data_IF_517828005909
#
_entry.id   IF_517828005909
#
_cell.length_a   1.000
_cell.length_b   1.000
_cell.length_c   1.000
_cell.angle_alpha   90.00
_cell.angle_beta   90.00
_cell.angle_gamma   90.00
#
_symmetry.space_group_name_H-M   'P 1'
#
loop_
_entity.id
_entity.type
_entity.pdbx_description
1 polymer ?
#
# COMPACT_ATOMS: atom_id res chain seq x y z
N UNK A 1 -25.79 -55.43 -21.51
CA UNK A 1 -25.67 -54.06 -21.52
C UNK A 1 -25.88 -53.03 -19.94
N UNK A 2 -25.19 -53.85 -19.13
CA UNK A 2 -24.98 -53.09 -17.89
C UNK A 2 -23.95 -52.38 -17.39
N UNK A 3 -22.74 -52.44 -17.88
CA UNK A 3 -21.98 -52.09 -17.16
C UNK A 3 -21.39 -50.35 -17.90
N UNK A 4 -21.51 -49.61 -18.84
CA UNK A 4 -21.33 -48.54 -19.31
C UNK A 4 -21.78 -47.46 -18.03
N UNK A 5 -23.04 -47.51 -18.09
CA UNK A 5 -24.34 -46.85 -17.52
C UNK A 5 -24.00 -46.60 -15.76
N UNK A 6 -23.16 -47.60 -15.42
CA UNK A 6 -22.65 -47.64 -13.65
C UNK A 6 -21.03 -46.63 -14.07
N UNK A 7 -20.88 -47.14 -14.78
CA UNK A 7 -19.53 -46.06 -14.97
C UNK A 7 -19.79 -44.68 -15.48
N UNK A 8 -20.54 -43.97 -15.81
CA UNK A 8 -20.57 -42.42 -16.20
C UNK A 8 -21.66 -42.55 -15.28
N UNK A 9 -22.63 -42.60 -14.18
CA UNK A 9 -23.52 -42.59 -13.22
C UNK A 9 -22.23 -42.30 -11.50
N UNK A 10 -21.01 -42.71 -11.91
CA UNK A 10 -19.57 -42.76 -10.83
C UNK A 10 -19.09 -41.42 -11.44
N UNK A 11 -18.48 -41.32 -12.36
CA UNK A 11 -18.04 -40.44 -13.21
C UNK A 11 -18.31 -38.95 -12.76
N UNK A 12 -19.81 -38.91 -13.13
CA UNK A 12 -20.73 -38.12 -13.02
C UNK A 12 -20.74 -37.41 -11.25
N UNK A 13 -20.66 -38.22 -10.15
CA UNK A 13 -21.27 -37.90 -9.00
C UNK A 13 -19.48 -37.48 -8.43
N UNK A 14 -18.28 -37.93 -9.31
CA UNK A 14 -17.36 -37.37 -8.59
C UNK A 14 -16.38 -36.02 -9.46
N UNK A 15 -16.99 -35.72 -10.93
CA UNK A 15 -17.02 -34.12 -11.03
C UNK A 15 -18.12 -32.67 -10.28
N UNK A 16 -18.99 -33.16 -9.48
CA UNK A 16 -19.55 -32.70 -9.03
C UNK A 16 -19.19 -32.41 -7.39
N UNK A 17 -18.60 -33.25 -7.00
CA UNK A 17 -17.66 -33.19 -5.64
C UNK A 17 -16.19 -32.30 -5.82
N UNK A 18 -15.56 -32.13 -6.87
CA UNK A 18 -14.23 -31.40 -6.91
C UNK A 18 -14.58 -30.01 -7.74
N UNK A 19 -16.12 -29.36 -7.79
CA UNK A 19 -16.54 -28.26 -8.21
C UNK A 19 -17.08 -27.49 -6.61
N UNK A 20 -16.95 -27.88 -5.53
CA UNK A 20 -16.74 -27.58 -4.42
C UNK A 20 -15.68 -27.23 -3.27
N UNK A 21 -14.64 -27.47 -4.12
CA UNK A 21 -13.27 -27.13 -3.25
C UNK A 21 -13.12 -25.59 -3.84
N UNK A 22 -13.95 -24.67 -2.98
CA UNK A 22 -13.47 -23.33 -3.20
C UNK A 22 -12.46 -22.95 -2.52
N UNK A 23 -11.61 -21.60 -2.72
CA UNK A 23 -10.53 -21.88 -2.63
C UNK A 23 -10.61 -21.19 -1.26
N UNK A 24 -9.98 -22.14 -0.11
CA UNK A 24 -9.84 -21.75 1.31
C UNK A 24 -8.20 -21.60 1.31
N UNK A 25 -8.04 -20.26 2.12
CA UNK A 25 -6.64 -19.98 2.48
C UNK A 25 -6.22 -20.62 3.36
N UNK A 26 -4.59 -21.44 3.23
CA UNK A 26 -4.31 -21.84 4.20
C UNK A 26 -4.41 -21.94 5.34
N UNK A 27 -4.88 -20.61 5.60
CA UNK A 27 -5.27 -20.26 7.26
C UNK A 27 -6.09 -19.59 7.28
N UNK A 28 -7.04 -20.89 7.76
CA UNK A 28 -8.67 -20.20 8.09
C UNK A 28 -8.57 -20.21 9.72
N UNK A 29 -9.32 -19.41 10.09
CA UNK A 29 -9.81 -19.40 11.80
C UNK A 29 -11.44 -19.42 12.06
N UNK A 30 -12.06 -20.29 12.50
CA UNK A 30 -13.56 -19.95 13.23
C UNK A 30 -13.42 -18.58 13.48
N UNK A 31 -15.05 -17.75 13.26
CA UNK A 31 -15.30 -16.83 13.53
C UNK A 31 -14.82 -16.33 14.53
N UNK A 32 -13.83 -14.97 14.84
CA UNK A 32 -13.97 -14.60 16.77
C UNK A 32 -15.12 -13.88 17.07
N UNK A 33 -15.34 -14.47 18.37
CA UNK A 33 -16.57 -14.12 19.21
C UNK A 33 -16.01 -12.47 20.40
N UNK A 34 -16.83 -11.67 20.57
CA UNK A 34 -16.59 -10.95 21.86
C UNK A 34 -15.12 -10.36 21.97
N UNK A 35 -14.81 -9.46 20.86
CA UNK A 35 -13.35 -8.90 20.33
C UNK A 35 -13.92 -7.33 20.38
N UNK A 36 -14.91 -7.05 20.71
CA UNK A 36 -15.48 -5.87 21.09
C UNK A 36 -15.91 -5.28 22.38
N UNK A 37 -15.13 -4.25 22.88
CA UNK A 37 -14.51 -3.45 22.41
C UNK A 37 -12.50 -4.28 22.64
N UNK A 38 -11.54 -3.52 21.12
CA UNK A 38 -10.94 -4.07 20.86
C UNK A 38 -9.78 -4.10 22.55
N UNK A 39 -8.93 -5.27 22.58
CA UNK A 39 -8.51 -5.63 23.34
C UNK A 39 -7.89 -6.89 23.40
N UNK A 40 -6.38 -7.17 24.11
CA UNK A 40 -5.80 -8.04 24.02
C UNK A 40 -4.55 -8.15 23.00
N UNK A 41 -4.05 -9.15 22.49
CA UNK A 41 -2.61 -9.19 21.76
C UNK A 41 -2.94 -8.71 19.69
N UNK A 42 -4.13 -8.50 19.90
CA UNK A 42 -4.31 -8.12 18.28
C UNK A 42 -4.90 -6.52 18.40
N UNK A 43 -4.61 -5.76 19.81
CA UNK A 43 -4.86 -4.83 19.99
C UNK A 43 -4.13 -3.57 20.19
N UNK A 44 -2.97 -2.89 19.08
CA UNK A 44 -2.09 -2.35 19.54
C UNK A 44 -2.16 -0.71 20.11
N UNK A 45 -3.28 -0.22 20.72
CA UNK A 45 -3.52 1.08 21.24
C UNK A 45 -4.70 2.01 20.17
N UNK A 46 -5.44 3.03 21.17
CA UNK A 46 -5.95 3.58 20.58
C UNK A 46 -5.12 4.56 19.66
N UNK A 47 -5.86 5.52 18.09
CA UNK A 47 -5.65 5.95 17.36
C UNK A 47 -6.07 7.71 17.87
N UNK A 48 -5.15 8.24 18.01
CA UNK A 48 -5.18 9.95 18.18
C UNK A 48 -5.73 10.57 17.31
N UNK A 49 -7.18 11.59 17.64
CA UNK A 49 -7.58 12.65 16.74
C UNK A 49 -6.72 14.01 16.64
N UNK A 50 -6.69 14.19 15.62
CA UNK A 50 -6.43 15.60 15.22
C UNK A 50 -7.58 16.73 14.26
N UNK A 51 -7.11 18.23 14.72
CA UNK A 51 -8.24 18.79 13.73
C UNK A 51 -7.36 19.53 13.38
N UNK A 52 -7.71 19.73 11.76
CA UNK A 52 -7.36 20.01 10.71
C UNK A 52 -7.81 21.40 10.14
N UNK A 53 -7.34 22.55 10.56
CA UNK A 53 -8.06 23.37 10.39
C UNK A 53 -7.77 23.96 8.57
N UNK A 54 -8.84 24.05 8.11
CA UNK A 54 -9.11 24.50 6.78
C UNK A 54 -9.14 25.95 6.25
N UNK A 55 -9.39 26.48 7.27
CA UNK A 55 -8.96 28.04 7.23
C UNK A 55 -8.06 28.48 7.38
N UNK A 56 -6.99 27.95 7.83
CA UNK A 56 -5.66 27.83 7.63
C UNK A 56 -4.69 28.29 6.16
N UNK A 57 -3.65 28.88 5.60
CA UNK A 57 -3.13 28.69 4.42
C UNK A 57 -2.81 27.21 4.42
N UNK A 58 -3.07 26.35 3.23
CA UNK A 58 -2.54 24.88 2.83
C UNK A 58 -1.35 24.67 3.56
N UNK A 59 -0.36 25.60 3.48
CA UNK A 59 1.01 25.22 3.94
C UNK A 59 1.31 25.03 5.50
N UNK A 60 0.42 25.43 6.49
CA UNK A 60 0.13 25.68 7.58
C UNK A 60 -0.62 24.45 8.26
N UNK A 61 -1.73 23.84 7.29
CA UNK A 61 -3.14 22.84 7.97
C UNK A 61 -2.05 21.71 8.28
N UNK A 62 -0.55 21.18 8.33
CA UNK A 62 -0.51 19.87 8.87
C UNK A 62 0.46 19.93 9.77
N UNK A 63 0.86 21.48 10.23
CA UNK A 63 1.84 22.07 11.28
C UNK A 63 1.99 20.74 12.46
N UNK A 64 1.26 20.68 13.50
CA UNK A 64 0.79 21.07 14.38
C UNK A 64 1.03 18.77 13.94
N UNK A 65 0.44 18.33 13.67
CA UNK A 65 0.75 16.95 13.02
C UNK A 65 1.75 16.36 12.55
N UNK A 66 2.37 17.35 11.93
CA UNK A 66 3.65 17.01 11.22
C UNK A 66 4.78 17.18 12.43
N UNK A 67 4.66 18.30 13.37
CA UNK A 67 5.52 18.37 14.27
C UNK A 67 5.40 16.81 15.66
N UNK A 68 4.81 16.28 15.77
CA UNK A 68 4.48 14.94 16.46
C UNK A 68 4.64 13.60 15.38
N UNK A 69 4.66 13.43 14.06
CA UNK A 69 4.56 11.88 13.38
C UNK A 69 6.07 12.81 12.63
N UNK A 70 6.88 13.25 12.58
CA UNK A 70 8.14 14.10 11.97
C UNK A 70 8.82 12.71 12.37
N UNK A 71 9.16 11.97 13.65
CA UNK A 71 10.53 11.17 13.48
C UNK A 71 9.74 9.68 13.38
N UNK A 72 8.57 9.27 13.03
CA UNK A 72 7.99 8.21 12.90
C UNK A 72 8.53 8.36 11.12
N UNK A 73 7.87 9.34 10.57
CA UNK A 73 8.00 9.23 9.36
C UNK A 73 9.30 9.34 8.58
N UNK A 74 10.10 9.69 9.33
CA UNK A 74 11.90 10.03 9.04
C UNK A 74 12.15 8.47 9.03
N UNK A 75 11.99 7.75 9.60
CA UNK A 75 12.14 6.40 10.19
C UNK A 75 11.55 5.56 8.84
N UNK A 76 10.44 5.56 8.28
CA UNK A 76 9.73 5.25 6.95
C UNK A 76 10.42 5.41 5.92
N UNK A 77 10.78 6.68 5.61
CA UNK A 77 11.76 7.22 4.77
C UNK A 77 13.17 6.36 5.13
N UNK A 78 14.02 6.47 6.09
CA UNK A 78 15.23 5.50 5.79
C UNK A 78 14.98 4.30 5.72
N UNK A 79 13.99 3.90 6.05
CA UNK A 79 13.70 2.28 5.78
C UNK A 79 13.97 2.08 4.51
N UNK A 80 13.08 2.94 4.08
CA UNK A 80 12.76 2.70 2.16
C UNK A 80 14.14 2.92 1.47
N UNK A 81 14.91 4.01 1.89
CA UNK A 81 15.75 4.57 1.30
C UNK A 81 17.17 3.42 1.62
N UNK A 82 16.83 2.58 2.96
CA UNK A 82 17.70 1.22 2.96
C UNK A 82 17.37 0.44 1.45
N UNK A 83 15.66 -0.06 1.81
CA UNK A 83 15.48 -0.96 0.44
C UNK A 83 15.89 -0.77 -0.79
N UNK A 84 15.58 0.77 -1.36
CA UNK A 84 16.34 1.25 -2.54
C UNK A 84 17.72 0.74 -2.36
N UNK A 85 18.66 0.77 -1.53
CA UNK A 85 19.90 0.69 -1.59
C UNK A 85 20.76 -0.48 -1.32
N UNK A 86 19.73 -1.43 -1.60
CA UNK A 86 20.14 -3.18 -1.46
C UNK A 86 19.49 -3.61 -2.86
N UNK A 87 18.67 -2.70 -3.58
CA UNK A 87 18.49 -2.98 -4.53
C UNK A 87 19.93 -2.51 -5.86
N UNK A 88 19.75 -1.48 -5.43
CA UNK A 88 20.51 -0.47 -6.44
C UNK A 88 21.25 0.48 -5.27
N UNK A 89 22.56 -0.22 -5.09
CA UNK A 89 23.29 0.67 -4.02
C UNK A 89 24.09 1.58 -4.91
N UNK A 90 23.99 2.00 -5.88
CA UNK A 90 24.90 3.25 -6.53
C UNK A 90 24.32 4.24 -5.73
N UNK A 91 22.53 4.57 -5.13
CA UNK A 91 22.26 5.34 -4.84
C UNK A 91 21.40 6.54 -5.43
N UNK A 92 21.98 6.68 -6.87
CA UNK A 92 21.23 7.55 -7.91
C UNK A 92 19.62 7.64 -7.88
N UNK A 93 19.04 6.29 -7.52
CA UNK A 93 17.54 6.16 -7.63
C UNK A 93 17.35 7.16 -6.12
N UNK A 94 18.06 7.34 -5.22
CA UNK A 94 17.40 8.07 -4.17
C UNK A 94 17.69 9.83 -4.86
N UNK A 95 19.08 9.92 -5.08
CA UNK A 95 19.07 11.28 -5.93
C UNK A 95 18.17 11.82 -7.09
N UNK A 96 17.94 10.88 -7.79
CA UNK A 96 16.39 11.17 -8.80
C UNK A 96 15.01 11.14 -8.34
N UNK A 97 14.75 11.22 -7.02
CA UNK A 97 13.80 11.06 -6.20
C UNK A 97 13.81 12.57 -5.63
N UNK A 98 14.92 12.82 -5.28
CA UNK A 98 15.32 13.77 -4.29
C UNK A 98 14.88 15.30 -5.36
N UNK A 99 15.92 15.11 -6.22
CA UNK A 99 16.07 16.53 -7.32
C UNK A 99 15.63 16.18 -8.68
N UNK A 100 15.17 15.19 -9.47
CA UNK A 100 14.27 15.18 -10.43
C UNK A 100 12.97 15.35 -10.30
N UNK A 101 12.04 14.46 -9.29
CA UNK A 101 10.88 13.97 -9.32
C UNK A 101 10.06 15.49 -9.09
N UNK A 102 10.33 15.95 -8.62
CA UNK A 102 9.60 17.56 -7.87
C UNK A 102 9.41 17.86 -9.60
N UNK A 103 10.32 18.35 -10.26
CA UNK A 103 10.34 18.83 -11.76
C UNK A 103 9.75 18.30 -12.59
N UNK A 104 9.67 16.36 -12.28
CA UNK A 104 9.33 15.76 -13.74
C UNK A 104 7.24 15.78 -13.27
N UNK A 105 7.38 16.07 -12.20
CA UNK A 105 5.68 15.94 -11.35
C UNK A 105 4.82 17.18 -12.12
N UNK A 106 5.98 18.51 -12.54
CA UNK A 106 5.24 19.67 -12.22
C UNK A 106 4.50 19.69 -11.25
N UNK A 107 3.97 21.41 -11.12
CA UNK A 107 3.11 21.57 -9.65
C UNK A 107 1.85 21.22 -9.53
N UNK A 108 1.29 20.38 -8.51
CA UNK A 108 0.39 19.71 -8.28
C UNK A 108 -0.74 20.81 -8.26
N UNK A 109 -1.82 20.63 -8.66
CA UNK A 109 -3.19 21.96 -8.69
C UNK A 109 -3.22 21.87 -6.66
N UNK A 110 -3.42 23.40 -6.72
CA UNK A 110 -3.57 23.91 -5.30
C UNK A 110 -5.05 23.30 -4.67
N UNK A 111 -4.87 23.28 -3.65
CA UNK A 111 -4.21 23.20 -2.24
C UNK A 111 -2.68 22.38 -2.16
N UNK A 112 -2.71 21.22 -2.84
CA UNK A 112 -2.17 19.53 -2.66
C UNK A 112 -0.56 20.05 -2.62
N UNK A 113 -0.04 20.87 -3.81
CA UNK A 113 1.64 21.46 -3.58
C UNK A 113 2.02 22.58 -2.37
N UNK A 114 1.35 23.04 -1.76
CA UNK A 114 1.36 23.90 -0.69
C UNK A 114 1.17 23.32 0.49
N UNK A 115 0.50 22.20 0.71
CA UNK A 115 0.51 21.26 1.83
C UNK A 115 1.62 20.16 2.11
N UNK A 116 1.67 20.05 0.46
CA UNK A 116 3.13 18.93 0.69
C UNK A 116 4.44 20.07 1.13
N UNK A 117 4.52 20.96 0.45
CA UNK A 117 5.91 22.07 1.15
C UNK A 117 5.77 22.24 2.28
N UNK A 118 4.46 22.66 3.14
CA UNK A 118 4.17 22.65 4.26
C UNK A 118 4.87 21.41 5.02
N UNK A 119 4.33 20.18 4.46
CA UNK A 119 5.26 18.77 5.19
C UNK A 119 6.11 18.81 5.26
N UNK A 120 6.73 19.04 3.76
CA UNK A 120 8.80 18.36 3.67
C UNK A 120 9.20 19.49 4.65
N UNK A 121 8.57 20.86 5.09
CA UNK A 121 9.41 22.01 5.65
C UNK A 121 9.43 21.32 7.08
N UNK A 122 8.26 20.80 7.96
CA UNK A 122 8.28 20.87 9.06
C UNK A 122 8.98 19.41 9.27
N UNK A 123 9.13 18.36 8.85
CA UNK A 123 9.40 17.55 8.37
C UNK A 123 11.03 17.36 8.18
N UNK A 124 11.70 18.43 7.64
CA UNK A 124 13.00 18.07 6.53
C UNK A 124 13.34 17.45 6.11
N UNK A 125 12.21 16.87 5.50
CA UNK A 125 12.28 15.72 4.11
C UNK A 125 12.23 16.48 3.13
N UNK A 126 13.43 16.25 1.97
CA UNK A 126 13.32 16.22 0.44
C UNK A 126 11.68 16.43 0.23
N UNK A 127 11.16 17.27 -1.08
CA UNK A 127 10.15 17.83 -1.65
C UNK A 127 9.67 16.23 -2.27
N UNK A 128 10.78 15.92 -3.03
CA UNK A 128 10.85 14.76 -3.38
C UNK A 128 10.64 13.74 -3.13
N UNK A 129 10.59 13.16 -1.75
CA UNK A 129 10.11 12.20 -0.64
C UNK A 129 8.93 12.26 -0.58
N UNK A 130 8.07 13.21 -0.25
CA UNK A 130 6.92 13.71 0.13
C UNK A 130 6.18 13.22 -1.28
N UNK A 131 6.38 13.71 -1.90
CA UNK A 131 5.74 13.39 -3.13
C UNK A 131 5.67 12.07 -3.63
N UNK A 132 6.93 11.25 -3.16
CA UNK A 132 7.07 9.91 -3.74
C UNK A 132 5.84 9.43 -2.96
N UNK A 133 6.29 9.69 -1.45
CA UNK A 133 5.43 8.85 -0.45
C UNK A 133 3.79 9.12 -0.63
N UNK A 134 3.45 10.50 -1.14
CA UNK A 134 1.83 10.51 -1.91
C UNK A 134 1.25 9.87 -3.14
N UNK A 135 2.54 9.99 -3.48
CA UNK A 135 2.61 9.15 -5.02
C UNK A 135 2.22 7.27 -4.75
N UNK A 136 3.21 6.83 -3.66
CA UNK A 136 2.80 5.80 -3.72
C UNK A 136 1.67 5.22 -3.50
N UNK A 137 0.93 6.53 -2.82
CA UNK A 137 -0.64 5.93 -2.87
C UNK A 137 -1.48 6.40 -3.95
N UNK A 138 -0.89 6.91 -4.69
CA UNK A 138 -1.50 6.78 -6.22
C UNK A 138 -1.45 5.65 -7.64
N UNK A 139 -1.67 4.21 -6.94
CA UNK A 139 -1.14 3.04 -7.58
C UNK A 139 -0.91 1.92 -9.10
N UNK A 140 -0.05 3.56 -9.80
CA UNK A 140 0.47 3.18 -11.26
C UNK A 140 1.51 3.60 -11.50
N UNK A 141 2.37 3.92 -11.32
CA UNK A 141 3.77 4.30 -11.41
C UNK A 141 4.61 3.83 -10.68
N UNK A 142 4.38 3.22 -9.61
CA UNK A 142 5.84 2.47 -8.98
C UNK A 142 5.20 1.29 -9.49
N UNK A 143 4.38 0.56 -10.57
CA UNK A 143 4.11 -0.61 -11.05
C UNK A 143 4.97 -0.41 -12.25
N UNK A 144 4.62 0.68 -13.15
CA UNK A 144 5.65 0.98 -14.27
C UNK A 144 7.09 1.07 -14.04
N UNK A 145 7.28 1.34 -13.05
CA UNK A 145 8.39 1.60 -12.52
C UNK A 145 9.04 0.38 -12.43
N UNK A 146 8.72 -0.41 -11.58
CA UNK A 146 9.12 -1.76 -11.64
C UNK A 146 9.36 -2.74 -12.58
N UNK A 147 7.93 -2.50 -13.63
CA UNK A 147 7.88 -3.16 -14.73
C UNK A 147 9.27 -2.62 -15.42
N UNK A 148 9.47 -1.60 -16.11
CA UNK A 148 10.78 -0.81 -16.82
C UNK A 148 11.76 -1.27 -16.24
N UNK A 149 12.27 -1.67 -15.59
CA UNK A 149 13.75 -2.60 -14.39
C UNK A 149 13.91 -3.87 -14.50
N UNK A 150 12.67 -4.51 -14.91
CA UNK A 150 12.94 -6.00 -15.46
C UNK A 150 12.83 -6.43 -14.15
N UNK A 151 12.49 -6.36 -12.92
CA UNK A 151 11.84 -7.29 -11.59
C UNK A 151 10.93 -7.44 -12.28
N UNK A 152 11.13 -8.84 -12.43
CA UNK A 152 10.30 -9.78 -12.64
C UNK A 152 9.06 -9.58 -11.33
N UNK A 153 7.87 -8.72 -11.50
CA UNK A 153 6.74 -9.22 -9.80
C UNK A 153 6.50 -10.39 -9.87
N UNK A 154 6.76 -10.98 -8.79
CA UNK A 154 6.06 -12.34 -8.44
C UNK A 154 4.32 -12.15 -8.92
N UNK A 155 4.49 -13.03 -9.69
CA UNK A 155 2.79 -13.21 -10.60
C UNK A 155 2.17 -13.02 -8.92
N UNK A 156 1.56 -12.02 -8.71
CA UNK A 156 -0.07 -11.96 -8.13
C UNK A 156 -0.81 -11.57 -9.34
N UNK A 157 -0.96 -12.70 -10.25
CA UNK A 157 -2.02 -13.20 -11.00
C UNK A 157 -3.47 -13.37 -9.85
N UNK A 158 -4.26 -12.80 -10.47
CA UNK A 158 -5.44 -13.08 -10.09
C UNK A 158 -6.19 -12.38 -8.10
N UNK A 159 -6.26 -11.21 -8.51
CA UNK A 159 -7.42 -10.43 -8.11
C UNK A 159 -8.25 -9.66 -8.76
N UNK A 160 -9.51 -10.71 -9.65
CA UNK A 160 -10.38 -10.43 -9.92
C UNK A 160 -11.14 -9.89 -9.10
N UNK A 161 -11.45 -8.68 -8.60
CA UNK A 161 -12.58 -8.59 -7.83
C UNK A 161 -13.80 -8.32 -8.83
N UNK A 162 -14.49 -9.53 -8.85
CA UNK A 162 -15.88 -9.66 -9.62
C UNK A 162 -17.16 -9.17 -8.05
N UNK A 163 -17.15 -7.70 -7.84
CA UNK A 163 -18.68 -7.79 -7.07
C UNK A 163 -19.87 -8.08 -7.45
N UNK A 164 -20.35 -9.26 -6.61
CA UNK A 164 -21.58 -9.54 -6.50
C UNK A 164 -21.49 -10.09 -4.92
#
# INVERSE_FOLDING_TARGET
>A
MLGWSRLTFVLLSVTVTCSVAQHVPPWTEDCRKSTYPPSGPTYRGPVPWYTINLDLPPYKRWHELMVDKAPALKVIVNSLKNMINAFEPSGKIVQLVDQKLPGLLGNFPGPFEEEMKGIAAVTEIPLGKVHFTAFKKLNKVLKIFLLRYGIHTIKCTDLKYTAQ
#
